data_IF_074551193024
#
_entry.id   IF_074551193024
#
_cell.length_a   1.000
_cell.length_b   1.000
_cell.length_c   1.000
_cell.angle_alpha   90.00
_cell.angle_beta   90.00
_cell.angle_gamma   90.00
#
_symmetry.space_group_name_H-M   'P 1'
#
loop_
_entity.id
_entity.type
_entity.pdbx_description
1 polymer ?
#
# COMPACT_ATOMS: atom_id res chain seq x y z
N UNK A 1 25.01 -0.41 25.86
CA UNK A 1 25.14 -1.28 24.04
C UNK A 1 24.12 -2.64 23.59
N UNK A 2 22.79 -2.35 24.66
CA UNK A 2 21.65 -2.83 24.18
C UNK A 2 20.90 -1.82 24.46
N UNK A 3 20.62 -1.29 23.14
CA UNK A 3 19.38 -0.69 22.63
C UNK A 3 18.69 -1.75 21.76
N UNK A 4 17.12 -1.76 22.24
CA UNK A 4 16.29 -1.96 21.10
C UNK A 4 15.46 -1.36 20.76
N UNK A 5 15.19 -1.88 19.92
CA UNK A 5 14.36 -0.50 18.67
C UNK A 5 12.82 -1.26 18.27
N UNK A 6 11.68 -0.43 19.03
CA UNK A 6 10.07 -1.51 18.61
C UNK A 6 10.08 -0.50 17.17
N UNK A 7 9.61 -1.01 15.94
CA UNK A 7 9.02 -0.14 15.66
C UNK A 7 7.34 -0.89 14.55
N UNK A 8 6.87 -1.30 15.55
CA UNK A 8 5.89 -2.29 15.52
C UNK A 8 4.62 -1.00 15.67
N UNK A 9 3.55 -0.64 14.85
CA UNK A 9 2.54 0.20 14.54
C UNK A 9 1.83 -0.22 15.60
N UNK A 10 1.25 0.43 16.41
CA UNK A 10 0.17 -0.34 17.30
C UNK A 10 0.44 0.75 19.06
N UNK A 11 0.23 0.00 20.02
CA UNK A 11 0.33 0.67 21.22
C UNK A 11 1.21 0.17 21.73
N UNK A 12 2.63 0.67 23.22
CA UNK A 12 3.11 -0.36 23.85
C UNK A 12 2.21 -1.06 24.71
N UNK A 13 3.08 -2.11 25.24
CA UNK A 13 1.89 -2.78 26.72
C UNK A 13 1.96 -2.00 27.88
N UNK A 14 2.46 -0.42 27.60
CA UNK A 14 2.54 0.26 28.93
C UNK A 14 2.30 1.31 28.45
N UNK A 15 2.15 2.85 28.97
CA UNK A 15 2.13 4.23 29.15
C UNK A 15 3.20 4.32 28.32
N UNK A 16 3.15 5.47 27.57
CA UNK A 16 4.23 6.20 27.07
C UNK A 16 4.95 7.26 28.33
N UNK A 17 4.11 8.58 28.74
CA UNK A 17 4.82 8.73 29.92
C UNK A 17 3.82 8.11 31.09
N UNK A 18 3.81 8.09 32.43
CA UNK A 18 3.19 7.67 34.02
C UNK A 18 3.29 8.50 34.58
N UNK A 19 2.68 9.19 35.85
CA UNK A 19 2.71 9.23 36.75
C UNK A 19 1.94 8.88 38.36
N UNK A 20 1.67 7.96 37.74
CA UNK A 20 0.19 7.22 38.14
C UNK A 20 1.20 5.84 39.20
N UNK A 21 0.57 5.74 40.52
CA UNK A 21 1.65 5.21 41.29
C UNK A 21 0.46 3.12 41.00
N UNK A 22 -0.22 3.37 40.88
CA UNK A 22 -0.98 1.95 40.35
C UNK A 22 -0.07 1.52 38.94
N UNK A 23 -0.27 0.08 38.65
CA UNK A 23 0.64 -0.29 37.18
C UNK A 23 -0.81 0.01 36.66
N UNK A 24 -0.20 0.34 35.41
CA UNK A 24 -1.28 0.71 34.38
C UNK A 24 -0.71 0.01 33.25
N UNK A 25 -1.38 -0.96 32.26
CA UNK A 25 -1.38 -1.79 31.25
C UNK A 25 -2.19 -1.80 30.30
N UNK A 26 -1.53 -1.78 29.16
CA UNK A 26 -2.33 -1.42 27.67
C UNK A 26 -2.24 -2.53 26.52
N UNK A 27 -3.65 -2.97 26.23
CA UNK A 27 -3.47 -3.81 25.30
C UNK A 27 -4.49 -3.72 24.40
N UNK A 28 -4.81 -4.98 22.93
CA UNK A 28 -5.47 -5.02 22.38
C UNK A 28 -4.76 -4.45 20.91
N UNK A 29 -5.32 -4.05 19.57
CA UNK A 29 -4.37 -3.66 18.41
C UNK A 29 -5.41 -2.51 17.45
N UNK A 30 -4.60 -1.42 17.59
CA UNK A 30 -5.10 0.05 16.99
C UNK A 30 -5.73 0.14 15.87
N UNK A 31 -7.15 0.07 15.64
CA UNK A 31 -7.50 0.48 14.76
C UNK A 31 -8.10 2.08 13.52
N UNK A 32 -7.01 2.62 14.48
CA UNK A 32 -7.40 4.04 13.90
C UNK A 32 -5.79 4.59 12.67
N UNK A 33 -6.96 5.66 11.79
CA UNK A 33 -6.13 5.30 10.37
C UNK A 33 -4.88 6.57 10.76
N UNK A 34 -4.87 7.43 11.77
CA UNK A 34 -3.71 8.45 11.69
C UNK A 34 -2.65 8.10 12.96
N UNK A 35 -1.31 8.65 13.76
CA UNK A 35 -0.67 8.11 14.66
C UNK A 35 -1.59 9.19 15.64
N UNK A 36 -1.82 8.52 16.81
CA UNK A 36 -2.76 9.31 17.62
C UNK A 36 -2.01 9.49 19.21
N UNK A 37 -2.01 10.25 20.25
CA UNK A 37 -1.72 10.50 21.36
C UNK A 37 -3.31 10.52 22.12
N UNK A 38 -3.47 9.71 23.08
CA UNK A 38 -4.55 9.82 24.14
C UNK A 38 -3.59 10.17 25.73
N UNK A 39 -4.21 11.20 25.69
CA UNK A 39 -4.08 11.79 27.32
C UNK A 39 -4.82 11.12 28.53
N UNK A 40 -4.56 9.97 29.12
CA UNK A 40 -5.73 9.55 30.13
C UNK A 40 -5.58 10.47 31.52
N UNK A 41 -6.39 11.12 31.91
CA UNK A 41 -6.67 12.06 32.93
C UNK A 41 -7.37 11.34 34.66
N UNK A 42 -6.58 11.00 35.30
CA UNK A 42 -7.88 10.51 36.61
C UNK A 42 -8.67 11.86 36.58
N UNK A 43 -9.98 11.44 37.22
CA UNK A 43 -10.54 12.28 37.69
C UNK A 43 -11.38 11.98 39.29
N UNK A 44 -10.71 12.49 40.22
CA UNK A 44 -11.08 12.09 41.85
C UNK A 44 -10.11 11.31 42.11
N UNK A 45 -9.71 11.25 43.61
CA UNK A 45 -9.13 10.63 44.04
C UNK A 45 -9.59 9.43 45.37
N UNK A 46 -8.65 8.77 45.19
CA UNK A 46 -9.22 7.52 46.05
C UNK A 46 -8.80 6.16 45.66
N UNK A 47 -8.96 4.87 46.34
CA UNK A 47 -8.75 3.75 45.78
C UNK A 47 -9.51 2.93 44.44
N UNK A 48 -8.50 2.70 43.36
CA UNK A 48 -9.11 1.63 42.63
C UNK A 48 -10.09 1.13 42.54
N UNK A 49 -11.42 0.49 42.50
CA UNK A 49 -12.18 -0.17 42.56
C UNK A 49 -13.20 -0.10 43.65
N UNK A 50 -13.07 0.96 44.56
CA UNK A 50 -13.61 1.36 46.14
C UNK A 50 -14.32 2.49 46.01
N UNK A 51 -13.40 3.86 45.66
CA UNK A 51 -14.01 4.74 45.26
C UNK A 51 -14.94 5.18 44.71
N UNK A 52 -16.17 5.79 45.26
CA UNK A 52 -17.63 6.21 44.08
C UNK A 52 -17.03 7.70 43.08
N UNK A 53 -17.28 7.14 42.05
CA UNK A 53 -16.52 8.33 40.73
C UNK A 53 -15.66 8.57 40.40
N UNK A 54 -14.45 7.95 41.07
CA UNK A 54 -13.51 7.63 40.85
C UNK A 54 -13.49 7.10 38.72
N UNK A 55 -13.10 8.52 37.68
CA UNK A 55 -12.86 7.76 37.04
C UNK A 55 -11.64 8.39 35.99
N UNK A 56 -11.18 7.84 34.77
CA UNK A 56 -10.68 8.00 33.77
C UNK A 56 -10.91 9.26 32.52
N UNK A 57 -10.57 9.78 32.13
CA UNK A 57 -11.34 10.75 31.03
C UNK A 57 -10.11 10.37 30.11
N UNK A 58 -10.37 10.24 29.02
CA UNK A 58 -9.42 9.83 28.09
C UNK A 58 -9.83 10.96 26.90
N UNK A 59 -9.03 11.72 26.44
CA UNK A 59 -8.79 12.95 25.91
C UNK A 59 -7.30 12.64 24.29
N UNK A 60 -8.28 13.26 23.31
CA UNK A 60 -7.09 13.32 22.20
C UNK A 60 -7.41 14.99 22.10
N UNK A 61 -6.40 15.60 21.76
CA UNK A 61 -5.96 16.70 21.93
C UNK A 61 -6.75 17.30 22.96
N UNK A 62 -7.43 18.41 22.95
CA UNK A 62 -8.44 19.21 24.08
C UNK A 62 -10.25 18.16 23.96
N UNK A 63 -10.06 17.15 23.45
CA UNK A 63 -11.20 16.52 22.87
C UNK A 63 -11.80 15.47 24.13
N UNK A 64 -12.43 15.77 24.98
CA UNK A 64 -12.84 14.11 25.80
C UNK A 64 -13.37 13.17 25.16
N UNK A 65 -13.08 11.40 24.75
CA UNK A 65 -13.19 11.22 23.89
C UNK A 65 -13.95 9.58 24.33
N UNK A 66 -13.46 9.77 25.62
CA UNK A 66 -14.08 8.88 26.25
C UNK A 66 -13.88 8.96 28.05
N UNK A 67 -14.69 8.08 28.89
CA UNK A 67 -14.80 8.04 30.08
C UNK A 67 -14.82 7.15 30.81
N UNK A 68 -13.94 6.43 31.51
CA UNK A 68 -13.85 5.13 32.03
C UNK A 68 -13.92 4.96 32.95
N UNK A 69 -15.18 4.47 34.26
CA UNK A 69 -15.23 4.21 35.87
C UNK A 69 -14.04 3.21 36.18
N UNK A 70 -13.19 3.61 36.76
CA UNK A 70 -12.34 3.18 37.72
C UNK A 70 -12.37 2.81 38.85
N UNK A 71 -13.56 3.33 39.74
CA UNK A 71 -14.19 3.65 41.25
C UNK A 71 -14.64 2.20 41.24
N UNK A 72 -15.48 2.25 42.10
CA UNK A 72 -16.77 1.12 42.70
C UNK A 72 -17.21 0.74 41.68
N UNK A 73 -17.00 -0.83 42.01
CA UNK A 73 -17.40 -2.13 40.99
C UNK A 73 -16.48 -2.00 39.58
N UNK A 74 -15.56 -1.04 39.94
CA UNK A 74 -14.68 -1.92 38.83
C UNK A 74 -13.08 -2.51 39.44
N UNK A 75 -13.14 -3.92 38.90
CA UNK A 75 -12.16 -4.87 39.52
C UNK A 75 -10.90 -4.61 39.10
N UNK A 76 -9.72 -4.22 39.65
CA UNK A 76 -8.60 -3.89 39.69
C UNK A 76 -7.47 -4.50 38.29
N UNK A 77 -7.61 -4.74 37.53
CA UNK A 77 -6.90 -5.27 36.57
C UNK A 77 -8.03 -5.81 35.16
N UNK A 78 -8.98 -5.40 35.93
CA UNK A 78 -9.75 -5.73 34.59
C UNK A 78 -9.91 -4.85 33.13
N UNK A 79 -10.04 -4.86 32.33
CA UNK A 79 -10.03 -4.48 30.75
C UNK A 79 -10.97 -3.80 30.39
N UNK A 80 -10.65 -2.66 29.88
CA UNK A 80 -11.07 -1.32 30.10
C UNK A 80 -11.11 -0.90 29.12
N UNK A 81 -11.89 -0.94 27.81
CA UNK A 81 -12.20 -0.78 26.17
C UNK A 81 -11.89 1.28 26.47
N UNK A 82 -10.64 1.80 25.80
CA UNK A 82 -10.74 3.50 25.39
C UNK A 82 -11.11 3.84 24.12
N UNK A 83 -11.63 3.26 23.36
CA UNK A 83 -11.57 3.46 21.97
C UNK A 83 -10.60 2.59 21.13
N UNK A 84 -10.58 2.74 19.88
CA UNK A 84 -10.12 2.70 18.44
C UNK A 84 -9.15 1.18 18.80
N UNK A 85 -9.98 0.36 18.92
CA UNK A 85 -9.18 -1.14 19.24
C UNK A 85 -8.54 -1.00 21.00
N UNK A 86 -7.97 -0.24 21.44
CA UNK A 86 -7.43 -0.14 22.71
C UNK A 86 -8.15 -0.38 24.09
N UNK A 87 -7.22 -1.14 24.87
CA UNK A 87 -7.80 -1.25 26.26
C UNK A 87 -6.87 -1.06 27.56
N UNK A 88 -7.26 -0.39 28.29
CA UNK A 88 -6.10 -0.05 29.27
C UNK A 88 -6.69 -1.08 30.79
N UNK A 89 -5.67 -1.12 31.43
CA UNK A 89 -6.24 -2.16 32.95
C UNK A 89 -5.21 -1.02 33.99
N UNK A 90 -6.01 -0.83 34.69
CA UNK A 90 -5.34 -0.35 36.27
C UNK A 90 -5.41 -1.20 37.75
N UNK A 91 -4.05 -1.64 37.85
CA UNK A 91 -4.02 -2.27 38.79
C UNK A 91 -4.21 -1.37 40.11
N UNK A 92 -4.34 -2.57 41.75
CA UNK A 92 -4.64 -1.41 42.77
C UNK A 92 -3.55 -0.73 43.37
N UNK A 93 -4.27 0.48 44.05
CA UNK A 93 -3.71 1.33 44.39
C UNK A 93 -4.48 2.53 44.20
N UNK A 94 -4.13 3.60 45.07
CA UNK A 94 -4.15 5.37 45.18
C UNK A 94 -4.08 6.24 44.07
N UNK A 95 -5.67 6.41 43.32
CA UNK A 95 -5.10 7.74 42.29
C UNK A 95 -5.09 9.03 43.07
N UNK A 96 -4.99 9.82 42.79
CA UNK A 96 -4.87 11.31 43.00
C UNK A 96 -6.02 11.95 41.53
N UNK A 97 -6.88 12.99 41.89
CA UNK A 97 -7.35 14.35 40.89
C UNK A 97 -6.08 14.73 39.98
N UNK A 98 -6.20 14.85 38.93
CA UNK A 98 -5.49 15.57 37.91
C UNK A 98 -4.02 14.37 37.69
N UNK A 99 -3.56 13.43 37.96
CA UNK A 99 -2.56 12.43 37.91
C UNK A 99 -3.33 11.92 36.24
N UNK A 100 -2.20 11.58 35.48
CA UNK A 100 -2.22 11.80 33.99
C UNK A 100 -1.13 10.31 33.78
N UNK A 101 -1.72 10.01 32.43
CA UNK A 101 -0.29 8.59 31.81
C UNK A 101 -0.81 9.18 30.32
N UNK A 102 -0.15 8.98 29.16
CA UNK A 102 -0.37 8.74 27.70
C UNK A 102 0.02 8.00 27.02
N UNK A 103 -0.80 7.84 26.48
CA UNK A 103 -0.31 6.40 24.70
C UNK A 103 -0.67 6.41 23.40
N UNK A 104 0.66 6.57 23.39
CA UNK A 104 1.18 6.93 21.83
C UNK A 104 0.57 5.27 20.83
N UNK A 105 -0.60 5.71 20.12
CA UNK A 105 -0.89 4.80 19.18
C UNK A 105 -0.74 5.49 17.98
N UNK A 106 0.20 3.91 17.15
CA UNK A 106 0.73 4.47 15.88
C UNK A 106 0.12 3.31 14.82
N UNK A 107 -0.89 4.32 13.95
CA UNK A 107 -1.41 3.76 12.53
C UNK A 107 0.08 3.05 11.64
N UNK A 108 0.73 3.93 11.37
CA UNK A 108 2.05 3.62 10.88
C UNK A 108 3.32 4.07 11.93
N UNK A 109 4.66 3.28 11.87
CA UNK A 109 5.40 3.63 12.79
C UNK A 109 6.48 4.32 11.39
N UNK A 110 5.93 4.01 10.22
CA UNK A 110 7.17 4.47 9.27
C UNK A 110 6.10 5.51 8.34
N UNK A 111 6.20 6.65 9.02
CA UNK A 111 5.62 7.75 8.23
C UNK A 111 6.16 8.53 7.18
N UNK A 112 7.57 8.74 7.40
CA UNK A 112 8.47 8.76 5.93
C UNK A 112 8.80 7.80 4.89
N UNK A 113 8.34 6.25 5.13
CA UNK A 113 9.09 5.46 4.42
C UNK A 113 10.54 5.16 4.07
N UNK A 114 10.95 5.82 5.49
CA UNK A 114 12.81 5.39 5.62
C UNK A 114 12.85 3.62 5.75
N UNK A 115 12.05 3.12 6.77
CA UNK A 115 12.27 1.81 7.00
C UNK A 115 12.16 1.15 6.21
N UNK A 116 11.23 0.88 5.71
CA UNK A 116 10.73 0.64 3.99
C UNK A 116 12.30 0.58 2.62
N UNK A 117 12.26 1.91 2.86
CA UNK A 117 13.46 2.34 2.18
C UNK A 117 14.71 1.98 2.08
N UNK A 118 15.41 1.78 3.32
CA UNK A 118 16.34 1.10 3.76
C UNK A 118 16.23 -0.47 4.12
N UNK A 119 15.21 -1.02 3.98
CA UNK A 119 15.25 -2.53 3.83
C UNK A 119 15.21 -2.89 5.86
N UNK A 120 14.63 -2.20 6.69
CA UNK A 120 14.38 -2.47 7.81
C UNK A 120 13.04 -3.40 7.91
N UNK A 121 13.18 -4.25 8.35
CA UNK A 121 11.81 -5.00 8.88
C UNK A 121 10.48 -5.21 7.55
N UNK A 122 11.36 -5.12 6.41
CA UNK A 122 10.25 -5.32 4.95
C UNK A 122 10.01 -6.55 4.49
N UNK A 123 8.71 -6.63 4.23
CA UNK A 123 9.10 -8.46 3.42
C UNK A 123 9.04 -9.11 2.14
N UNK A 124 9.01 -7.41 1.11
CA UNK A 124 9.92 -6.89 -0.08
C UNK A 124 10.73 -6.23 0.09
N UNK A 125 11.93 -6.55 -1.20
CA UNK A 125 12.96 -5.49 -1.32
C UNK A 125 13.01 -5.42 -2.53
N UNK A 126 13.96 -4.45 -3.23
CA UNK A 126 14.04 -3.99 -4.65
C UNK A 126 13.70 -2.21 -4.83
N UNK A 127 13.53 -1.49 -5.81
CA UNK A 127 13.65 -0.58 -6.51
C UNK A 127 12.33 -0.61 -7.48
N UNK A 128 12.01 -1.94 -8.14
CA UNK A 128 11.64 -1.84 -9.14
C UNK A 128 11.31 -3.36 -9.68
N UNK A 129 10.35 -3.55 -10.81
CA UNK A 129 9.57 -4.57 -11.84
C UNK A 129 11.17 -5.60 -12.24
N UNK A 130 12.08 -5.47 -12.30
CA UNK A 130 13.40 -5.99 -12.51
C UNK A 130 13.77 -6.80 -10.96
N UNK A 131 14.44 -6.03 -9.97
CA UNK A 131 14.81 -6.50 -8.56
C UNK A 131 13.85 -6.93 -7.24
N UNK A 132 12.37 -6.89 -8.16
CA UNK A 132 11.61 -6.85 -6.28
C UNK A 132 11.74 -8.13 -6.11
N UNK A 133 11.88 -8.40 -5.12
CA UNK A 133 11.89 -10.06 -4.31
C UNK A 133 11.35 -10.09 -3.14
N UNK A 134 11.45 -10.93 -2.15
CA UNK A 134 10.85 -11.51 -0.74
C UNK A 134 12.56 -11.16 -0.36
N UNK A 135 12.90 -10.62 0.87
CA UNK A 135 13.62 -10.31 1.70
C UNK A 135 14.18 -11.72 2.11
N UNK A 136 16.06 -11.53 1.73
CA UNK A 136 16.51 -13.23 1.99
C UNK A 136 16.45 -13.53 3.17
N UNK A 137 16.47 -12.67 4.39
CA UNK A 137 16.12 -13.37 5.34
C UNK A 137 15.18 -14.11 6.09
N UNK A 138 13.78 -13.94 4.98
CA UNK A 138 12.77 -14.33 5.59
C UNK A 138 12.74 -15.59 4.24
N UNK A 139 13.46 -15.46 3.03
CA UNK A 139 13.28 -16.34 2.14
C UNK A 139 14.31 -17.21 2.83
N UNK A 140 15.36 -17.58 3.93
CA UNK A 140 16.34 -18.16 4.04
C UNK A 140 15.51 -19.36 5.44
N UNK A 141 14.34 -18.24 6.08
CA UNK A 141 13.80 -18.56 7.37
C UNK A 141 12.44 -18.17 7.27
N UNK A 142 11.23 -18.90 6.69
CA UNK A 142 10.45 -18.62 6.67
C UNK A 142 9.66 -18.34 7.91
N UNK A 143 9.80 -19.20 8.49
CA UNK A 143 9.64 -18.57 10.06
C UNK A 143 9.63 -16.84 10.79
N UNK A 144 10.53 -16.70 10.20
CA UNK A 144 10.25 -14.97 10.13
C UNK A 144 9.45 -13.98 10.17
N UNK A 145 8.34 -14.82 9.15
CA UNK A 145 7.23 -13.77 8.95
C UNK A 145 6.42 -13.10 10.00
N UNK A 146 6.27 -12.26 10.28
CA UNK A 146 5.29 -11.44 11.43
C UNK A 146 3.91 -11.87 10.62
N UNK A 147 2.95 -12.64 11.45
CA UNK A 147 1.85 -12.80 11.41
C UNK A 147 0.79 -11.73 12.28
N UNK A 148 1.49 -11.39 13.12
CA UNK A 148 0.57 -10.99 14.14
C UNK A 148 0.75 -9.58 13.91
N UNK A 149 0.35 -8.69 15.10
CA UNK A 149 0.68 -7.59 15.06
C UNK A 149 0.66 -6.83 16.85
N UNK A 150 -0.48 -7.92 17.23
CA UNK A 150 -1.05 -7.28 18.77
C UNK A 150 0.44 -7.58 19.94
N UNK A 151 0.49 -6.83 20.81
CA UNK A 151 1.44 -6.94 21.36
C UNK A 151 2.04 -8.53 22.14
N UNK A 152 0.79 -8.84 22.98
CA UNK A 152 0.72 -10.54 23.17
C UNK A 152 0.49 -11.55 21.74
N UNK A 153 1.24 -11.41 20.44
CA UNK A 153 1.32 -11.91 19.37
C UNK A 153 0.74 -13.32 19.13
N UNK A 154 -0.65 -13.25 19.80
CA UNK A 154 -1.57 -14.28 19.41
C UNK A 154 -2.25 -14.24 17.68
N UNK A 155 -2.59 -13.33 17.24
CA UNK A 155 -3.13 -13.06 16.02
C UNK A 155 -2.18 -13.11 14.55
N UNK A 156 -3.34 -12.69 13.70
CA UNK A 156 -2.86 -12.91 12.29
C UNK A 156 -3.07 -11.57 11.43
N UNK A 157 -3.43 -10.81 12.20
CA UNK A 157 -3.72 -9.54 11.95
C UNK A 157 -2.77 -8.66 10.58
N UNK A 158 -1.36 -9.28 10.94
CA UNK A 158 -0.62 -8.65 9.73
C UNK A 158 -0.52 -9.65 8.34
N UNK A 159 -0.92 -10.42 8.79
CA UNK A 159 -1.27 -11.41 7.31
C UNK A 159 -2.39 -11.06 6.64
N UNK A 160 -3.48 -10.91 7.36
CA UNK A 160 -4.69 -10.30 6.87
C UNK A 160 -4.43 -8.79 6.14
N UNK A 161 -3.83 -8.10 7.02
CA UNK A 161 -3.22 -7.15 6.12
C UNK A 161 -2.46 -6.97 4.70
N UNK A 162 -1.46 -7.59 5.16
CA UNK A 162 -0.62 -8.83 3.91
C UNK A 162 -1.78 -8.97 2.45
N UNK A 163 -2.78 -9.33 2.70
CA UNK A 163 -3.31 -10.00 1.91
C UNK A 163 -4.52 -8.89 1.33
N UNK A 164 -4.45 -7.76 2.41
CA UNK A 164 -5.38 -7.06 1.85
C UNK A 164 -5.03 -6.27 0.82
N UNK A 165 -3.38 -5.88 0.60
CA UNK A 165 -2.57 -5.21 -0.16
C UNK A 165 -3.49 -5.04 -1.46
N UNK A 166 -3.92 -6.29 -1.92
CA UNK A 166 -4.04 -6.65 -3.39
C UNK A 166 -5.63 -5.97 -3.57
N UNK A 167 -6.13 -5.51 -2.77
CA UNK A 167 -7.60 -4.36 -3.26
C UNK A 167 -7.48 -3.29 -2.25
N UNK A 168 -6.52 -2.66 -2.00
CA UNK A 168 -5.92 -1.40 -1.66
C UNK A 168 -5.40 -0.26 -3.18
N UNK A 169 -6.03 0.76 -3.38
CA UNK A 169 -5.79 1.92 -4.15
C UNK A 169 -4.61 2.50 -3.46
N UNK A 170 -3.34 2.59 -4.34
CA UNK A 170 -2.63 2.88 -4.30
C UNK A 170 -2.18 4.40 -5.39
N UNK A 171 -1.86 5.29 -4.79
CA UNK A 171 -1.55 6.65 -5.40
C UNK A 171 -0.78 6.70 -6.85
N UNK A 172 0.08 6.37 -6.55
CA UNK A 172 1.40 6.19 -7.40
C UNK A 172 0.99 4.83 -8.67
N UNK A 173 0.01 4.33 -8.43
CA UNK A 173 -1.11 3.27 -9.77
C UNK A 173 -1.84 4.07 -9.67
N UNK A 174 -1.99 5.92 -9.90
CA UNK A 174 -3.24 6.52 -10.14
C UNK A 174 -4.35 5.93 -9.40
N UNK A 175 -4.13 5.81 -8.39
CA UNK A 175 -5.36 5.37 -7.45
C UNK A 175 -6.09 4.08 -7.54
N UNK A 176 -5.65 2.87 -8.50
CA UNK A 176 -5.65 1.90 -8.81
C UNK A 176 -5.15 0.96 -7.75
N UNK A 177 -5.83 -0.26 -7.54
CA UNK A 177 -5.43 -1.75 -7.17
C UNK A 177 -4.30 -2.07 -8.03
N UNK A 178 -2.91 -2.88 -7.55
CA UNK A 178 -2.60 -4.02 -8.56
C UNK A 178 -2.63 -4.45 -9.61
N UNK A 179 -4.07 -5.37 -8.96
CA UNK A 179 -5.21 -5.54 -10.43
C UNK A 179 -5.37 -4.76 -11.21
N UNK A 180 -5.75 -4.21 -11.49
CA UNK A 180 -6.77 -2.66 -11.93
C UNK A 180 -5.40 -2.52 -12.94
N UNK A 181 -4.32 -1.98 -12.29
CA UNK A 181 -2.66 -1.17 -12.93
C UNK A 181 -2.77 -2.17 -14.07
N UNK A 182 -2.73 -3.49 -13.64
CA UNK A 182 -1.95 -4.25 -14.65
C UNK A 182 -3.15 -4.67 -15.74
N UNK A 183 -4.03 -5.38 -15.90
CA UNK A 183 -5.44 -5.00 -16.51
C UNK A 183 -5.37 -3.70 -17.51
N UNK A 184 -5.11 -2.77 -17.34
CA UNK A 184 -4.95 -1.59 -17.68
C UNK A 184 -3.51 -1.34 -18.80
N UNK A 185 -2.67 -2.62 -18.30
CA UNK A 185 -1.75 -1.95 -19.07
C UNK A 185 -1.07 -3.01 -19.98
N UNK A 186 -2.40 -4.13 -19.55
CA UNK A 186 -2.23 -5.20 -21.25
C UNK A 186 -3.58 -4.78 -22.00
N UNK A 187 -4.23 -3.97 -21.28
CA UNK A 187 -5.17 -3.23 -22.29
C UNK A 187 -4.74 -2.34 -23.27
N UNK A 188 -3.94 -1.16 -22.69
CA UNK A 188 -2.83 -0.66 -23.33
C UNK A 188 -2.22 -0.99 -24.58
N UNK A 189 -1.27 -2.22 -24.44
CA UNK A 189 -0.41 -2.75 -25.18
C UNK A 189 -1.55 -3.05 -26.38
N UNK A 190 -2.61 -4.01 -25.65
CA UNK A 190 -3.13 -4.97 -26.92
C UNK A 190 -4.04 -3.40 -27.53
N UNK A 191 -4.51 -2.55 -27.56
CA UNK A 191 -4.70 -1.09 -28.72
C UNK A 191 -3.77 -1.26 -29.26
N UNK A 192 -2.53 -0.70 -28.74
CA UNK A 192 -1.29 0.02 -29.62
C UNK A 192 -1.04 -1.21 -30.61
N UNK A 193 -1.13 -2.36 -30.42
CA UNK A 193 -0.90 -3.66 -31.36
C UNK A 193 -2.10 -3.61 -32.27
N UNK A 194 -3.29 -3.50 -32.25
CA UNK A 194 -4.12 -3.35 -32.91
C UNK A 194 -4.03 -2.02 -33.76
N UNK A 195 -3.67 -1.27 -33.17
CA UNK A 195 -3.93 0.37 -34.37
C UNK A 195 -2.43 -0.01 -35.32
N UNK A 196 -1.20 -0.70 -34.59
CA UNK A 196 -0.45 -0.87 -35.16
C UNK A 196 -0.32 -1.67 -36.34
N UNK A 197 -1.16 -2.74 -36.13
CA UNK A 197 -1.73 -4.21 -37.57
C UNK A 197 -2.17 -3.31 -38.44
N UNK A 198 -3.61 -2.75 -37.81
CA UNK A 198 -4.38 -1.88 -39.10
C UNK A 198 -2.91 -0.69 -39.71
N UNK A 199 -2.70 -0.20 -39.09
CA UNK A 199 -1.55 0.35 -40.16
C UNK A 199 -0.39 -0.27 -40.92
N UNK A 200 0.30 -1.36 -40.73
CA UNK A 200 0.72 -2.28 -41.33
C UNK A 200 -0.11 -2.75 -42.36
N UNK A 201 -1.52 -3.17 -42.20
CA UNK A 201 -2.14 -3.90 -43.29
C UNK A 201 -2.58 -2.88 -44.39
N UNK A 202 -2.70 -1.27 -43.88
CA UNK A 202 -3.29 -0.79 -45.10
C UNK A 202 -1.76 -0.20 -46.11
N UNK A 203 -0.61 -0.24 -45.26
CA UNK A 203 0.78 -0.12 -45.91
C UNK A 203 0.92 -1.17 -47.31
N UNK A 204 0.90 -2.40 -46.91
CA UNK A 204 0.12 -3.41 -47.60
C UNK A 204 0.52 -3.01 -48.85
N UNK A 205 -1.05 -3.06 -48.69
CA UNK A 205 -2.36 -2.63 -49.51
C UNK A 205 -1.82 -2.21 -50.33
N UNK A 206 -1.34 -0.73 -49.88
CA UNK A 206 -0.53 0.73 -50.71
C UNK A 206 0.21 0.10 -51.47
N UNK A 207 1.29 -0.84 -50.71
CA UNK A 207 2.45 -0.69 -51.32
C UNK A 207 1.90 -2.12 -52.75
N UNK A 208 0.99 -2.80 -52.70
CA UNK A 208 0.75 -3.61 -53.61
C UNK A 208 -0.16 -2.89 -54.68
N UNK A 209 -1.08 -1.46 -55.02
CA UNK A 209 -1.81 -0.90 -55.42
C UNK A 209 -0.28 -0.08 -56.23
N UNK A 210 0.43 0.16 -55.55
CA UNK A 210 1.94 1.19 -56.28
C UNK A 210 2.75 0.09 -57.19
N UNK A 211 2.67 -1.07 -56.78
CA UNK A 211 3.15 -2.23 -57.65
C UNK A 211 2.70 -2.78 -58.68
N UNK A 212 1.38 -2.46 -58.57
CA UNK A 212 0.11 -2.91 -59.98
C UNK A 212 0.49 -1.40 -60.41
N UNK A 213 0.16 -0.29 -60.64
CA UNK A 213 0.80 0.63 -60.89
C UNK A 213 1.82 0.92 -62.17
N UNK A 214 2.85 0.41 -61.22
CA UNK A 214 4.38 0.51 -61.88
C UNK A 214 4.06 -0.66 -63.04
N UNK A 215 3.46 -1.89 -62.84
CA UNK A 215 4.03 -2.63 -63.73
C UNK A 215 2.84 -2.30 -64.84
N UNK A 216 1.77 -1.84 -64.89
CA UNK A 216 0.94 -1.07 -65.70
C UNK A 216 1.68 0.13 -66.52
N UNK A 217 2.73 0.79 -65.70
CA UNK A 217 3.24 1.85 -66.63
C UNK A 217 4.57 1.48 -67.18
N UNK A 218 5.50 0.71 -66.51
CA UNK A 218 6.42 0.12 -66.66
C UNK A 218 6.34 -1.69 -67.57
N UNK A 219 4.83 -1.52 -68.27
CA UNK A 219 4.89 -2.57 -68.87
C UNK A 219 4.89 -1.91 -70.34
N UNK A 220 6.16 -1.78 -70.61
CA UNK A 220 6.46 -2.04 -72.17
C UNK A 220 5.97 -3.02 -72.76
N UNK A 221 5.57 -4.10 -73.72
CA UNK A 221 5.47 -4.54 -74.47
C UNK A 221 6.20 -4.51 -75.61
N UNK A 222 7.30 -5.61 -75.52
CA UNK A 222 8.80 -5.39 -76.17
C UNK A 222 7.84 -5.72 -77.50
N UNK A 223 7.02 -6.48 -77.49
CA UNK A 223 6.29 -6.74 -79.06
C UNK A 223 5.58 -5.30 -79.72
N UNK A 224 5.12 -4.64 -79.03
CA UNK A 224 4.63 -3.20 -79.31
C UNK A 224 5.73 -1.99 -79.60
N UNK A 225 6.37 -2.12 -78.68
CA UNK A 225 7.48 -1.29 -78.95
C UNK A 225 8.44 -2.06 -80.13
N UNK A 226 8.52 -3.18 -80.38
CA UNK A 226 8.91 -3.34 -81.62
C UNK A 226 8.20 -3.26 -83.26
N UNK A 227 7.36 -3.58 -82.81
CA UNK A 227 6.30 -3.27 -83.84
C UNK A 227 6.25 -1.90 -84.15
N UNK A 228 6.27 -0.79 -83.48
CA UNK A 228 6.31 0.49 -83.88
C UNK A 228 7.73 0.66 -84.21
N UNK A 229 8.53 0.18 -84.15
CA UNK A 229 10.05 0.33 -84.70
C UNK A 229 10.30 -0.37 -86.18
N UNK A 230 9.67 -1.39 -86.46
CA UNK A 230 9.70 -1.70 -87.79
C UNK A 230 8.70 -0.66 -88.27
N UNK A 231 7.08 -0.48 -87.76
CA UNK A 231 6.50 0.65 -89.17
C UNK A 231 7.60 1.97 -88.85
N UNK A 232 8.39 2.65 -88.36
CA UNK A 232 9.58 3.23 -88.56
C UNK A 232 10.46 3.32 -88.91
N UNK A 233 10.90 1.97 -89.28
CA UNK A 233 11.98 1.41 -90.37
C UNK A 233 11.44 1.14 -91.90
N UNK A 234 9.95 0.82 -91.78
CA UNK A 234 9.37 0.70 -93.18
C UNK A 234 8.66 1.93 -93.63
N UNK A 235 8.51 3.23 -92.89
CA UNK A 235 8.33 4.76 -93.04
C UNK A 235 9.90 5.32 -93.66
N UNK A 236 11.38 4.80 -92.99
CA UNK A 236 12.41 5.69 -93.49
C UNK A 236 12.64 4.76 -94.66
N UNK A 237 12.40 3.57 -94.88
CA UNK A 237 12.66 3.59 -96.58
C UNK A 237 11.55 3.55 -97.29
N UNK A 238 10.70 3.80 -96.93
CA UNK A 238 9.63 4.33 -97.94
C UNK A 238 10.11 6.27 -97.99
N UNK A 239 10.85 6.63 -97.69
CA UNK A 239 11.09 8.01 -97.45
C UNK A 239 12.64 8.02 -98.33
N UNK A 240 13.44 7.04 -98.96
CA UNK A 240 14.88 7.39 -99.12
C UNK A 240 13.96 6.65 -100.80
#
# INVERSE_FOLDING_TARGET
ANYEFDFLPGVLSGPTTNNLTPDVSISGIYTGSENQTYTCTVVGTGDVGVESGLQIEVKIGAAVVKTVNVGSGYAAGDRLDIGDGIFISIGTGTLNDGEEFTIEALASSDTSGVLAAVGINTFFYGSGASNIAVCSDIAATPGRVATALGADMTDNTNASRLAGLRDQAVSSLGDMTPGEFYHRLITRVGQQLSVKQMRRDNIEVMVQNLANQQSEISGVDINDEAARLLIFEQMFHAMA
#
